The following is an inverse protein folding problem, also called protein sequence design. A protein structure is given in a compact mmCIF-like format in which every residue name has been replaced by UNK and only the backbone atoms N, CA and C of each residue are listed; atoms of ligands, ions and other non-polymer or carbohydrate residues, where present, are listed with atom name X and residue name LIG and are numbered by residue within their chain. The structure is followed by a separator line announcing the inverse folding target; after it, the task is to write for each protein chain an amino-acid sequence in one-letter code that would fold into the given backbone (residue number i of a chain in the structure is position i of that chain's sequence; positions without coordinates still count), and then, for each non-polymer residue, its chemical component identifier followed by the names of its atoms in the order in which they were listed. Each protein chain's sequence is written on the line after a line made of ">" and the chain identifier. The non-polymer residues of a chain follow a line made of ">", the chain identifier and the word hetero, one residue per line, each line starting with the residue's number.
data_IF_993143836741
#
_entry.id   IF_993143836741
#
_cell.length_a   1.000
_cell.length_b   1.000
_cell.length_c   1.000
_cell.angle_alpha   90.00
_cell.angle_beta   90.00
_cell.angle_gamma   90.00
#
_symmetry.space_group_name_H-M   'P 1'
#
loop_
_entity.id
_entity.type
_entity.pdbx_description
1 polymer ?
#
# COMPACT_ATOMS: atom_id res chain seq x y z
N UNK A 1 12.14 6.66 -12.64
CA UNK A 1 11.11 6.64 -13.71
C UNK A 1 9.58 7.13 -12.92
N UNK A 2 8.96 8.24 -13.21
CA UNK A 2 7.99 8.32 -12.42
C UNK A 2 6.78 8.61 -13.68
N UNK A 3 5.67 8.05 -12.71
CA UNK A 3 3.99 7.72 -13.27
C UNK A 3 2.98 8.65 -13.60
N UNK A 4 2.84 9.12 -14.40
CA UNK A 4 1.39 10.56 -13.95
C UNK A 4 0.04 9.78 -14.47
N UNK A 5 -0.76 9.23 -13.76
CA UNK A 5 -2.00 9.33 -13.97
C UNK A 5 -3.04 9.80 -13.73
N UNK A 6 -3.76 10.32 -13.99
CA UNK A 6 -5.37 11.06 -14.45
C UNK A 6 -6.47 9.85 -13.62
N UNK A 7 -7.58 10.47 -13.03
CA UNK A 7 -8.32 9.73 -12.90
C UNK A 7 -9.71 10.75 -12.28
N UNK A 8 -10.89 10.58 -12.86
CA UNK A 8 -11.65 11.36 -12.29
C UNK A 8 -13.25 10.99 -11.93
N UNK A 9 -14.49 11.07 -11.64
CA UNK A 9 -15.81 10.28 -11.76
C UNK A 9 -16.20 10.21 -12.80
N UNK A 10 -15.41 10.37 -14.70
CA UNK A 10 -15.83 10.28 -15.75
C UNK A 10 -14.72 8.87 -16.77
N UNK A 11 -13.70 8.66 -15.84
CA UNK A 11 -12.94 7.62 -16.09
C UNK A 11 -13.94 6.28 -16.19
N UNK A 12 -13.64 5.63 -17.01
CA UNK A 12 -14.12 4.24 -17.30
C UNK A 12 -13.67 3.37 -16.84
N UNK A 13 -12.42 3.51 -16.13
CA UNK A 13 -12.30 2.45 -15.06
C UNK A 13 -11.24 3.43 -14.41
N UNK A 14 -10.88 2.18 -13.22
CA UNK A 14 -10.08 2.97 -11.94
C UNK A 14 -8.55 2.73 -11.97
N UNK A 15 -8.16 3.92 -13.01
CA UNK A 15 -6.88 3.64 -13.76
C UNK A 15 -5.75 3.87 -12.45
N UNK A 16 -6.05 4.78 -11.45
CA UNK A 16 -5.07 4.66 -10.24
C UNK A 16 -4.92 3.35 -9.76
N UNK A 17 -6.35 2.93 -9.73
CA UNK A 17 -6.21 1.59 -9.12
C UNK A 17 -4.94 0.63 -9.58
N UNK A 18 -5.69 0.50 -10.73
CA UNK A 18 -4.74 -0.25 -11.90
C UNK A 18 -2.98 -0.22 -11.72
N UNK A 19 -2.61 1.33 -11.47
CA UNK A 19 -1.55 1.57 -11.32
C UNK A 19 -1.06 1.34 -10.51
N UNK A 20 -1.46 1.37 -9.61
CA UNK A 20 -0.82 0.92 -8.18
C UNK A 20 -0.88 -0.84 -8.44
N UNK A 21 -1.74 -1.50 -8.45
CA UNK A 21 -1.63 -3.23 -8.34
C UNK A 21 -0.63 -3.76 -9.83
N UNK A 22 -0.28 -3.10 -10.63
CA UNK A 22 0.99 -2.92 -11.66
C UNK A 22 1.91 -3.12 -11.60
N UNK A 23 2.26 -1.93 -10.85
CA UNK A 23 3.49 -1.35 -10.40
C UNK A 23 4.02 -2.58 -9.13
N UNK A 24 3.26 -2.56 -8.35
CA UNK A 24 3.29 -3.64 -7.12
C UNK A 24 3.80 -5.26 -7.42
N UNK A 25 2.90 -5.38 -8.39
CA UNK A 25 3.10 -7.14 -8.59
C UNK A 25 4.02 -7.05 -9.55
N UNK A 26 4.96 -6.13 -9.95
CA UNK A 26 6.15 -5.78 -11.13
C UNK A 26 7.71 -5.69 -10.43
N UNK A 27 6.87 -5.19 -9.12
CA UNK A 27 8.37 -4.61 -7.94
C UNK A 27 9.43 -5.94 -7.93
N UNK A 28 10.71 -5.20 -8.01
CA UNK A 28 11.85 -6.25 -8.18
C UNK A 28 12.42 -6.00 -7.12
N UNK A 29 13.03 -5.15 -5.76
CA UNK A 29 13.66 -4.56 -5.30
C UNK A 29 12.87 -4.42 -3.72
N UNK A 30 12.18 -3.54 -3.61
CA UNK A 30 11.24 -2.88 -2.85
C UNK A 30 9.66 -2.31 -3.15
N UNK A 31 8.96 -2.11 -2.57
CA UNK A 31 7.72 -1.38 -2.25
C UNK A 31 7.72 -0.34 -1.25
N UNK A 32 7.78 0.85 -1.52
CA UNK A 32 7.70 1.63 0.35
C UNK A 32 5.98 2.50 -0.18
N UNK A 33 5.18 2.12 0.82
CA UNK A 33 3.85 3.26 0.65
C UNK A 33 4.06 4.18 1.88
N UNK A 34 4.13 5.29 1.36
CA UNK A 34 3.92 6.52 2.41
C UNK A 34 2.25 6.96 2.13
N UNK A 35 1.08 7.14 3.45
CA UNK A 35 0.06 7.40 3.11
C UNK A 35 -0.40 7.82 5.21
N UNK A 36 -0.78 8.73 5.44
CA UNK A 36 -1.46 8.48 7.05
C UNK A 36 -2.65 8.09 6.95
N UNK A 37 -3.37 7.49 5.76
CA UNK A 37 -4.32 6.34 6.03
C UNK A 37 -4.33 4.90 4.88
N UNK A 38 -3.58 4.40 5.82
CA UNK A 38 -3.72 2.65 4.72
C UNK A 38 -4.79 1.62 5.23
N UNK A 39 -5.69 1.65 4.36
CA UNK A 39 -7.08 0.79 4.05
C UNK A 39 -6.84 0.34 2.66
N UNK A 40 -5.89 -0.48 2.37
CA UNK A 40 -5.90 -0.93 0.74
C UNK A 40 -7.60 -1.86 0.80
N UNK A 41 -7.69 -2.02 -0.65
CA UNK A 41 -8.85 -2.90 -0.74
C UNK A 41 -7.82 -4.14 -0.77
N UNK A 42 -8.85 -5.59 -0.98
CA UNK A 42 -8.82 -7.03 -0.74
C UNK A 42 -7.63 -7.22 -2.26
N UNK A 43 -7.30 -6.59 -3.15
CA UNK A 43 -6.51 -6.83 -4.64
C UNK A 43 -5.13 -6.25 -4.14
N UNK A 44 -5.22 -4.43 -3.90
CA UNK A 44 -4.08 -4.24 -3.22
C UNK A 44 -3.62 -4.66 -1.72
N UNK A 45 -3.76 -5.56 -1.31
CA UNK A 45 -3.60 -6.17 0.41
C UNK A 45 -2.85 -7.27 -0.32
N UNK A 46 -3.74 -8.35 -1.36
CA UNK A 46 -3.42 -9.09 -2.00
C UNK A 46 -2.05 -9.33 -2.87
N UNK A 47 -1.67 -7.79 -3.76
CA UNK A 47 -0.77 -7.73 -4.16
C UNK A 47 0.78 -7.01 -3.48
N UNK A 48 0.32 -6.28 -2.11
CA UNK A 48 1.34 -6.28 -1.21
C UNK A 48 2.19 -7.13 -0.92
N UNK A 49 1.23 -8.05 -0.12
CA UNK A 49 1.44 -9.61 0.58
C UNK A 49 1.90 -10.41 -0.48
N UNK A 50 2.06 -10.32 -1.22
CA UNK A 50 2.66 -11.00 -3.06
C UNK A 50 4.03 -10.81 -2.92
N UNK A 51 4.13 -9.60 -3.02
CA UNK A 51 5.44 -8.52 -3.26
C UNK A 51 6.49 -9.21 -2.00
N UNK A 52 5.80 -8.74 -0.92
CA UNK A 52 6.79 -9.22 0.68
C UNK A 52 7.04 -10.63 0.18
N UNK A 53 6.08 -11.68 0.19
CA UNK A 53 6.42 -12.90 0.06
C UNK A 53 7.93 -13.40 -0.78
N UNK A 54 7.93 -12.86 -1.99
CA UNK A 54 8.56 -12.65 -2.78
C UNK A 54 9.92 -12.34 -2.56
N UNK A 55 10.18 -11.69 -1.54
CA UNK A 55 11.28 -11.08 -1.21
C UNK A 55 11.45 -9.89 -1.32
N UNK A 56 10.85 -8.77 -1.78
CA UNK A 56 10.48 -7.55 -2.28
C UNK A 56 10.20 -6.97 -0.80
N UNK A 57 11.41 -5.70 -0.33
CA UNK A 57 11.25 -5.48 0.64
C UNK A 57 10.21 -4.15 0.59
N UNK A 58 9.40 -4.78 1.49
CA UNK A 58 8.58 -3.75 1.70
C UNK A 58 8.04 -3.13 2.44
N UNK A 59 7.79 -1.90 2.65
CA UNK A 59 7.77 -1.27 4.00
C UNK A 59 6.61 0.01 3.82
N UNK A 60 5.58 -0.25 4.64
CA UNK A 60 4.88 1.31 5.12
C UNK A 60 4.97 2.04 5.53
N UNK A 61 5.24 3.44 5.66
CA UNK A 61 5.80 4.19 6.27
C UNK A 61 4.48 5.07 6.75
N UNK A 62 4.30 5.33 8.16
CA UNK A 62 3.30 5.55 8.38
C UNK A 62 3.37 6.81 9.68
N UNK A 63 2.28 7.81 10.02
CA UNK A 63 2.49 8.96 10.39
C UNK A 63 2.24 8.22 12.24
N UNK A 64 3.20 9.10 13.08
CA UNK A 64 3.34 8.39 14.75
C UNK A 64 1.63 8.94 15.33
N UNK A 65 1.64 10.08 14.85
CA UNK A 65 0.49 11.05 15.43
C UNK A 65 -0.52 10.89 14.50
N UNK A 66 -1.52 10.33 14.60
CA UNK A 66 -2.74 10.61 13.99
C UNK A 66 -3.43 11.51 14.43
N UNK A 67 -4.28 12.10 12.94
CA UNK A 67 -5.36 13.18 12.93
C UNK A 67 -6.73 12.72 13.08
N UNK A 68 -7.14 11.43 12.85
CA UNK A 68 -8.22 10.09 13.30
C UNK A 68 -7.58 8.82 13.65
N UNK A 69 -8.57 8.85 15.01
CA UNK A 69 -8.11 7.67 15.99
C UNK A 69 -8.65 6.47 15.20
N UNK A 70 -10.02 6.05 14.51
CA UNK A 70 -10.74 5.49 13.88
C UNK A 70 -9.48 4.90 12.38
N UNK A 71 -9.49 5.77 11.74
CA UNK A 71 -8.63 5.15 11.00
C UNK A 71 -7.15 5.02 11.20
N UNK A 72 -6.90 5.16 12.39
CA UNK A 72 -5.34 4.72 12.53
C UNK A 72 -5.55 3.31 13.35
N UNK A 73 -6.85 2.91 13.82
CA UNK A 73 -7.02 1.37 14.43
C UNK A 73 -7.27 0.65 13.06
N UNK A 74 -7.87 0.98 12.49
CA UNK A 74 -8.23 0.04 11.17
C UNK A 74 -6.72 -0.48 10.42
N UNK A 75 -5.98 1.14 10.19
CA UNK A 75 -4.49 1.01 9.35
C UNK A 75 -3.70 -0.19 10.33
N UNK A 76 -3.81 -0.03 12.09
CA UNK A 76 -2.70 -1.45 12.32
C UNK A 76 -3.09 -2.87 11.90
N UNK A 77 -4.87 -3.09 11.45
CA UNK A 77 -5.49 -4.34 11.12
C UNK A 77 -4.44 -5.03 10.10
N UNK A 78 -4.40 -3.85 9.05
CA UNK A 78 -3.81 -4.18 7.75
C UNK A 78 -2.15 -4.57 7.55
N UNK A 79 -1.98 -3.66 8.92
CA UNK A 79 -0.04 -3.77 9.05
C UNK A 79 0.20 -5.11 9.61
N UNK A 80 -0.46 -5.79 10.55
CA UNK A 80 -0.85 -7.13 10.84
C UNK A 80 -0.12 -7.98 9.60
N UNK A 81 -0.94 -7.96 8.76
CA UNK A 81 -1.55 -9.21 7.69
C UNK A 81 -0.15 -8.58 6.99
N UNK A 82 0.54 -7.19 6.56
CA UNK A 82 1.73 -7.11 5.92
C UNK A 82 3.17 -7.58 7.00
N UNK A 83 3.32 -7.54 7.77
CA UNK A 83 4.11 -7.99 8.86
C UNK A 83 4.36 -9.56 8.79
N UNK A 84 3.01 -10.31 8.90
CA UNK A 84 3.09 -11.95 8.76
C UNK A 84 4.17 -11.94 7.48
N UNK A 85 3.52 -11.19 6.41
CA UNK A 85 3.97 -11.38 5.00
C UNK A 85 5.64 -11.34 4.60
N UNK A 86 5.77 -10.62 5.82
CA UNK A 86 7.39 -10.06 5.65
C UNK A 86 7.65 -9.24 5.68
N UNK A 87 7.08 -8.22 5.25
CA UNK A 87 7.12 -6.41 5.00
C UNK A 87 7.10 -5.91 6.52
N UNK A 88 7.26 -4.42 6.48
CA UNK A 88 7.77 -3.93 7.97
C UNK A 88 6.93 -2.52 7.94
N UNK A 89 6.48 -2.08 8.80
CA UNK A 89 5.56 -0.93 9.31
C UNK A 89 7.01 0.26 9.93
N UNK A 90 6.68 1.46 9.71
CA UNK A 90 7.73 2.37 10.19
C UNK A 90 6.58 3.82 10.18
N UNK A 91 7.28 4.63 11.46
CA UNK A 91 6.22 5.41 11.50
C UNK A 91 7.64 6.82 11.59
N UNK A 92 6.78 7.48 11.39
CA UNK A 92 7.86 8.87 10.84
C UNK A 92 6.70 10.06 11.85
#
# INVERSE_FOLDING_TARGET
>A
MIQVVASGPDSDWEDIHYAYFSAICQARKNVYIETPYFIPDESLLKAIKSAALSGVDVRIIFPKIADHKIVNIASYSYFEEILRAGGKSLFI
#
